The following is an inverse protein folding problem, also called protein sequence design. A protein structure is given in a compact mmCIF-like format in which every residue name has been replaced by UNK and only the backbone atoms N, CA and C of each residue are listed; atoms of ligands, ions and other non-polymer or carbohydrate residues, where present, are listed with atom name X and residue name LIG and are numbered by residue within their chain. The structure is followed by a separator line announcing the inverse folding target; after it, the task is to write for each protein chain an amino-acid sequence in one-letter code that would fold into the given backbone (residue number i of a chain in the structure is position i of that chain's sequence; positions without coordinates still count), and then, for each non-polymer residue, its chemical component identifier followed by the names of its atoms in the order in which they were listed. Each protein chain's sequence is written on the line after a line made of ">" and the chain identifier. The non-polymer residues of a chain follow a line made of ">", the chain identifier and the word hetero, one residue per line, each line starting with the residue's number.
data_IF_860990180558
#
_entry.id   IF_860990180558
#
_cell.length_a   1.000
_cell.length_b   1.000
_cell.length_c   1.000
_cell.angle_alpha   90.00
_cell.angle_beta   90.00
_cell.angle_gamma   90.00
#
_symmetry.space_group_name_H-M   'P 1'
#
loop_
_entity.id
_entity.type
_entity.pdbx_description
1 polymer ?
#
# COMPACT_ATOMS: atom_id res chain seq x y z
N UNK A 1 10.71 9.16 -19.24
CA UNK A 1 9.68 7.83 -19.63
C UNK A 1 9.94 6.76 -21.07
N UNK A 2 10.41 6.03 -20.72
CA UNK A 2 10.10 5.32 -22.11
C UNK A 2 9.05 4.97 -22.62
N UNK A 3 8.86 5.68 -23.69
CA UNK A 3 7.60 5.51 -24.78
C UNK A 3 7.28 3.75 -25.27
N UNK A 4 8.47 3.28 -24.93
CA UNK A 4 8.15 1.79 -25.82
C UNK A 4 7.90 0.56 -24.34
N UNK A 5 7.92 1.09 -23.43
CA UNK A 5 7.41 0.74 -22.26
C UNK A 5 5.39 0.00 -22.26
N UNK A 6 5.32 -1.28 -22.16
CA UNK A 6 3.75 -1.60 -22.41
C UNK A 6 2.99 -0.88 -20.93
N UNK A 7 4.02 -1.24 -19.76
CA UNK A 7 3.17 -0.43 -18.81
C UNK A 7 3.12 0.54 -18.28
N UNK A 8 4.00 1.41 -18.34
CA UNK A 8 4.35 2.76 -18.40
C UNK A 8 3.20 3.35 -19.32
N UNK A 9 2.65 2.70 -20.30
CA UNK A 9 1.97 3.36 -21.67
C UNK A 9 0.77 2.67 -21.14
N UNK A 10 0.02 1.59 -20.43
CA UNK A 10 -0.92 1.26 -20.00
C UNK A 10 -1.25 2.13 -19.35
N UNK A 11 -0.31 2.42 -18.35
CA UNK A 11 -0.49 3.75 -16.89
C UNK A 11 -0.97 5.08 -17.56
N UNK A 12 -0.34 5.36 -18.61
CA UNK A 12 -0.09 6.62 -18.97
C UNK A 12 -1.85 7.07 -19.84
N UNK A 13 -2.36 5.60 -19.85
CA UNK A 13 -3.96 5.38 -20.88
C UNK A 13 -4.91 5.32 -19.57
N UNK A 14 -4.39 5.20 -18.17
CA UNK A 14 -5.57 5.00 -17.49
C UNK A 14 -5.54 6.21 -16.58
N UNK A 15 -4.62 7.31 -16.49
CA UNK A 15 -4.41 8.45 -15.44
C UNK A 15 -4.99 9.38 -15.85
N UNK A 16 -6.46 9.37 -16.65
CA UNK A 16 -7.96 10.31 -15.67
C UNK A 16 -8.66 9.44 -15.39
N UNK A 17 -8.38 7.79 -15.22
CA UNK A 17 -9.47 7.13 -14.48
C UNK A 17 -8.81 7.18 -12.78
N UNK A 18 -7.48 7.37 -13.01
CA UNK A 18 -6.98 7.12 -11.39
C UNK A 18 -6.69 8.45 -11.19
N UNK A 19 -7.02 9.87 -11.75
CA UNK A 19 -7.55 11.01 -10.68
C UNK A 19 -8.72 11.06 -10.86
N UNK A 20 -9.65 10.32 -11.45
CA UNK A 20 -11.32 10.17 -10.95
C UNK A 20 -11.24 9.56 -9.41
N UNK A 21 -10.67 8.24 -9.77
CA UNK A 21 -10.67 7.45 -8.34
C UNK A 21 -10.03 8.39 -7.01
N UNK A 22 -9.07 9.07 -7.59
CA UNK A 22 -8.48 9.78 -6.37
C UNK A 22 -9.80 10.97 -6.09
N UNK A 23 -9.84 11.71 -6.81
CA UNK A 23 -11.03 12.38 -6.45
C UNK A 23 -12.13 12.03 -5.79
N UNK A 24 -12.87 11.00 -6.09
CA UNK A 24 -13.97 10.60 -5.55
C UNK A 24 -13.87 9.80 -4.09
N UNK A 25 -12.27 9.44 -3.74
CA UNK A 25 -11.86 9.07 -2.50
C UNK A 25 -11.77 10.44 -1.51
N UNK A 26 -11.44 11.46 -1.59
CA UNK A 26 -11.45 12.63 -1.28
C UNK A 26 -12.71 13.54 -0.81
N UNK A 27 -13.96 13.12 -1.87
CA UNK A 27 -15.25 13.97 -1.69
C UNK A 27 -16.02 13.21 -1.09
N UNK A 28 -16.08 11.53 -1.28
CA UNK A 28 -17.25 10.73 -1.00
C UNK A 28 -16.90 9.14 0.19
N UNK A 29 -15.27 9.47 -0.13
CA UNK A 29 -15.08 7.85 0.66
C UNK A 29 -13.85 8.29 1.34
N UNK A 30 -13.32 8.87 1.53
CA UNK A 30 -12.43 9.15 2.55
C UNK A 30 -12.07 8.72 3.71
N UNK A 31 -13.25 8.15 4.82
CA UNK A 31 -13.29 7.19 5.59
C UNK A 31 -13.09 5.86 5.50
N UNK A 32 -13.24 5.21 4.31
CA UNK A 32 -13.17 4.07 3.94
C UNK A 32 -11.79 3.84 3.18
N UNK A 33 -10.92 4.67 2.84
CA UNK A 33 -10.47 4.40 1.90
C UNK A 33 -9.11 3.52 2.68
N UNK A 34 -8.45 2.39 2.07
CA UNK A 34 -7.40 1.80 1.79
C UNK A 34 -6.26 1.72 1.64
N UNK A 35 -5.97 2.64 0.02
CA UNK A 35 -5.06 2.54 -0.51
C UNK A 35 -5.42 2.13 -1.77
N UNK A 36 -4.47 2.94 -2.94
CA UNK A 36 -4.64 2.25 -4.18
C UNK A 36 -3.35 2.52 -5.07
N UNK A 37 -3.49 0.84 -5.81
CA UNK A 37 -2.05 1.13 -6.35
C UNK A 37 -1.90 0.72 -7.76
N UNK A 38 -0.89 -0.16 -9.11
CA UNK A 38 -1.08 -0.53 -10.01
C UNK A 38 -0.97 -1.80 -10.01
N UNK A 39 -1.65 -2.99 -10.11
CA UNK A 39 -1.39 -4.06 -10.97
C UNK A 39 -0.97 -4.00 -11.95
N UNK A 40 0.69 -4.63 -12.31
CA UNK A 40 1.12 -4.24 -13.86
C UNK A 40 1.23 -5.22 -14.31
N UNK A 41 0.44 -7.19 -13.85
CA UNK A 41 0.19 -7.80 -14.71
C UNK A 41 -0.72 -7.90 -15.44
N UNK A 42 -0.78 -7.70 -16.50
CA UNK A 42 -1.64 -7.34 -18.10
C UNK A 42 -2.65 -8.29 -17.52
N UNK A 43 -3.85 -7.66 -18.40
CA UNK A 43 -3.38 -5.86 -18.48
C UNK A 43 -3.70 -5.39 -17.17
N UNK A 44 -2.93 -3.72 -17.01
CA UNK A 44 -3.02 -3.58 -15.90
C UNK A 44 -4.00 -2.70 -15.59
N UNK A 45 -3.81 -2.62 -13.93
CA UNK A 45 -5.53 -2.78 -13.73
C UNK A 45 -5.19 -1.66 -12.43
N UNK A 46 -6.12 -0.50 -12.52
CA UNK A 46 -6.25 -0.01 -10.60
C UNK A 46 -6.47 -0.28 -10.05
N UNK A 47 -6.25 -0.38 -8.81
CA UNK A 47 -6.71 -1.53 -7.47
C UNK A 47 -6.70 -0.59 -6.53
N UNK A 48 -8.34 -0.20 -6.64
CA UNK A 48 -8.65 0.82 -4.98
C UNK A 48 -8.84 -0.27 -3.84
N UNK A 49 -8.69 0.07 -2.53
CA UNK A 49 -8.98 -0.81 -1.19
C UNK A 49 -10.09 0.08 -0.67
N UNK A 50 -10.90 -0.68 -0.11
CA UNK A 50 -11.91 0.28 0.56
C UNK A 50 -12.19 -1.17 2.11
N UNK A 51 -12.17 -0.17 3.53
CA UNK A 51 -12.42 -1.45 4.53
C UNK A 51 -14.22 -1.57 4.45
N UNK A 52 -15.57 -0.81 4.41
CA UNK A 52 -16.35 -1.07 4.02
C UNK A 52 -17.28 -0.53 2.60
N UNK A 53 -18.18 -1.31 2.48
CA UNK A 53 -19.39 -0.95 1.78
C UNK A 53 -18.37 -0.79 0.29
N UNK A 54 -17.47 -2.30 0.33
CA UNK A 54 -16.77 -2.74 -0.95
C UNK A 54 -17.79 -2.37 -2.33
N UNK A 55 -18.98 -2.88 -2.49
CA UNK A 55 -19.64 -3.34 -3.91
C UNK A 55 -20.52 -1.85 -3.91
N UNK A 56 -20.74 -0.75 -3.00
CA UNK A 56 -20.98 0.10 -3.39
C UNK A 56 -20.05 1.56 -4.04
N UNK A 57 -18.69 1.19 -3.75
CA UNK A 57 -17.46 2.11 -4.25
C UNK A 57 -17.40 1.15 -5.37
N UNK A 58 -17.60 0.00 -5.73
CA UNK A 58 -17.74 -0.83 -7.04
C UNK A 58 -18.36 0.02 -7.89
N UNK A 59 -19.24 -0.36 -7.52
CA UNK A 59 -20.38 -0.12 -8.56
C UNK A 59 -20.35 1.51 -8.99
N UNK A 60 -20.30 2.59 -7.89
CA UNK A 60 -20.23 4.35 -8.25
C UNK A 60 -18.74 4.27 -9.31
N UNK A 61 -17.56 3.83 -8.80
CA UNK A 61 -16.73 3.99 -9.43
C UNK A 61 -16.56 3.40 -11.05
N UNK A 62 -17.35 2.36 -11.22
CA UNK A 62 -17.17 0.97 -12.47
C UNK A 62 -18.02 2.00 -13.26
N UNK A 63 -18.92 3.23 -12.79
CA UNK A 63 -20.52 3.89 -13.39
C UNK A 63 -19.60 4.91 -14.32
N UNK A 64 -18.34 5.60 -13.27
CA UNK A 64 -17.59 6.93 -13.30
C UNK A 64 -16.52 6.99 -14.34
N UNK A 65 -15.50 5.54 -14.18
CA UNK A 65 -14.47 5.70 -15.38
C UNK A 65 -14.70 5.23 -16.58
N UNK A 66 -13.62 5.57 -17.44
CA UNK A 66 -13.79 5.42 -18.84
C UNK A 66 -13.36 4.06 -19.56
N UNK A 67 -12.57 3.29 -18.11
CA UNK A 67 -12.36 1.65 -18.53
C UNK A 67 -12.75 0.92 -17.37
N UNK A 68 -14.26 0.81 -17.30
CA UNK A 68 -14.49 0.19 -15.42
C UNK A 68 -13.49 -1.82 -15.77
N UNK A 69 -13.17 -2.17 -17.10
CA UNK A 69 -12.60 -3.53 -16.79
C UNK A 69 -11.23 -3.50 -16.72
N UNK A 70 -10.92 -2.17 -16.32
CA UNK A 70 -9.54 -1.85 -15.66
C UNK A 70 -9.07 -1.12 -14.31
N UNK A 71 -10.71 -1.68 -13.81
CA UNK A 71 -10.87 -1.15 -12.48
C UNK A 71 -10.59 -2.24 -11.29
N UNK A 72 -10.10 -2.28 -10.65
CA UNK A 72 -10.88 -3.72 -9.48
C UNK A 72 -10.81 -3.12 -8.11
N UNK A 73 -12.14 -3.26 -7.41
CA UNK A 73 -12.49 -2.56 -6.07
C UNK A 73 -12.15 -3.86 -4.98
N UNK A 74 -10.99 -3.44 -4.10
CA UNK A 74 -11.18 -4.77 -3.43
C UNK A 74 -11.70 -4.24 -1.71
N UNK A 75 -11.63 -5.46 -1.03
CA UNK A 75 -11.98 -4.78 0.50
C UNK A 75 -10.21 -5.45 1.16
N UNK A 76 -10.21 -4.56 2.24
CA UNK A 76 -9.21 -4.50 3.29
C UNK A 76 -9.39 -3.94 4.56
N UNK A 77 -8.50 -4.46 5.07
CA UNK A 77 -9.17 -4.73 6.88
C UNK A 77 -8.30 -3.17 7.55
N UNK A 78 -7.61 -2.46 6.94
CA UNK A 78 -7.65 -1.34 7.64
C UNK A 78 -7.53 0.07 6.17
N UNK A 79 -7.91 1.47 7.00
CA UNK A 79 -7.43 2.43 6.28
C UNK A 79 -6.63 2.66 6.08
N UNK A 80 -6.27 3.33 5.02
CA UNK A 80 -4.73 4.20 4.34
C UNK A 80 -4.41 5.17 5.93
N UNK A 81 -5.37 5.56 6.42
CA UNK A 81 -4.86 6.59 7.67
C UNK A 81 -4.30 5.82 8.97
N UNK A 82 -5.01 4.92 9.05
CA UNK A 82 -4.68 4.03 9.96
C UNK A 82 -3.69 3.39 9.86
N UNK A 83 -3.34 2.94 8.48
CA UNK A 83 -1.61 2.36 8.25
C UNK A 83 -0.86 3.64 8.35
N UNK A 84 -1.00 4.61 8.01
CA UNK A 84 -0.03 5.90 8.26
C UNK A 84 -0.36 6.34 9.56
N UNK A 85 -0.84 6.03 10.64
CA UNK A 85 -0.74 5.79 12.18
C UNK A 85 0.01 4.98 12.98
N UNK A 86 -0.26 3.49 12.29
CA UNK A 86 0.81 2.99 12.53
C UNK A 86 2.36 2.99 12.07
N UNK A 87 2.57 3.07 10.85
CA UNK A 87 3.78 3.44 10.62
C UNK A 87 4.66 4.73 11.53
N UNK A 88 3.70 5.80 11.60
CA UNK A 88 4.06 6.87 12.69
C UNK A 88 4.82 6.33 14.05
N UNK A 89 3.68 5.20 14.98
CA UNK A 89 4.02 4.79 16.24
C UNK A 89 5.07 3.73 15.97
N UNK A 90 5.27 2.59 14.86
CA UNK A 90 6.35 1.65 14.57
C UNK A 90 7.41 2.63 14.62
N UNK A 91 7.79 3.17 13.67
CA UNK A 91 8.89 4.33 13.39
C UNK A 91 9.43 4.90 14.51
N UNK A 92 8.10 5.55 15.35
CA UNK A 92 8.94 6.15 16.76
C UNK A 92 9.43 4.90 17.77
N UNK A 93 8.59 3.64 17.93
CA UNK A 93 9.22 2.92 18.96
C UNK A 93 10.51 1.97 18.19
N UNK A 94 10.38 1.95 17.21
CA UNK A 94 11.81 1.30 16.86
C UNK A 94 13.26 2.08 16.75
N UNK A 95 12.73 2.92 15.87
CA UNK A 95 13.88 4.19 15.67
C UNK A 95 14.51 4.84 16.83
N UNK A 96 13.29 5.50 17.69
CA UNK A 96 13.72 6.26 18.93
C UNK A 96 14.47 4.89 19.99
N UNK A 97 14.06 4.08 20.37
CA UNK A 97 14.74 2.69 21.44
C UNK A 97 15.60 2.61 21.33
N UNK A 98 15.89 2.22 19.72
CA UNK A 98 17.04 1.64 19.28
C UNK A 98 17.55 0.39 20.09
N UNK A 99 16.16 -0.75 20.25
CA UNK A 99 16.38 -1.80 20.97
C UNK A 99 16.80 -2.88 20.04
N UNK A 100 16.81 -3.29 18.89
CA UNK A 100 16.88 -3.79 17.90
C UNK A 100 17.94 -3.13 16.87
N UNK A 101 19.31 -3.94 16.76
CA UNK A 101 19.89 -2.93 15.92
C UNK A 101 19.76 -3.52 14.66
N UNK A 102 20.24 -2.91 13.28
CA UNK A 102 20.42 -3.36 12.13
C UNK A 102 19.15 -2.86 10.97
N UNK A 103 17.82 -1.99 12.18
CA UNK A 103 16.82 -1.78 11.25
C UNK A 103 17.36 -0.75 10.13
N UNK A 104 17.03 -0.81 8.85
CA UNK A 104 17.59 0.28 7.80
C UNK A 104 16.26 1.80 7.61
N UNK A 105 15.19 0.20 7.47
CA UNK A 105 13.94 1.54 7.14
C UNK A 105 12.51 1.25 7.95
N UNK A 106 11.69 1.55 8.07
CA UNK A 106 10.14 1.69 8.23
C UNK A 106 9.52 2.12 7.66
N UNK A 107 8.59 1.86 6.79
CA UNK A 107 7.99 2.12 5.08
C UNK A 107 6.71 1.67 5.40
N UNK A 108 6.07 2.01 4.47
CA UNK A 108 4.72 1.01 3.98
C UNK A 108 4.93 0.41 2.88
N UNK A 109 4.40 -0.73 2.50
CA UNK A 109 4.51 -1.53 1.29
C UNK A 109 3.04 -2.37 1.29
N UNK A 110 3.17 -2.49 -0.18
CA UNK A 110 2.05 -3.43 -0.42
C UNK A 110 2.22 -5.42 -0.26
N UNK A 111 1.96 -5.81 0.15
CA UNK A 111 1.98 -7.37 0.77
C UNK A 111 0.55 -7.77 0.51
N UNK A 112 0.81 -8.67 -0.17
CA UNK A 112 -1.17 -9.58 -0.30
C UNK A 112 -1.93 -9.18 -0.96
N UNK A 113 -1.54 -7.94 -1.48
CA UNK A 113 -2.90 -7.12 -1.82
C UNK A 113 -3.02 -5.96 -1.00
N UNK A 114 -2.62 -5.31 -0.15
CA UNK A 114 -2.78 -4.55 0.81
C UNK A 114 -1.44 -4.08 1.30
N UNK A 115 -1.80 -2.58 1.77
CA UNK A 115 -0.60 -1.73 2.28
C UNK A 115 -0.69 -2.04 3.69
N UNK A 116 0.74 -2.37 4.25
CA UNK A 116 1.30 -2.66 5.51
C UNK A 116 2.47 -1.74 5.95
N UNK A 117 2.60 -1.57 7.20
CA UNK A 117 4.12 -1.21 7.77
C UNK A 117 5.22 -2.49 7.45
N UNK A 118 6.15 -1.65 6.65
CA UNK A 118 7.01 -2.77 6.28
C UNK A 118 8.40 -2.42 7.53
N UNK A 119 9.03 -3.23 7.71
CA UNK A 119 10.58 -3.00 8.42
C UNK A 119 11.29 -4.01 7.69
N UNK A 120 12.52 -3.15 7.16
CA UNK A 120 13.88 -3.70 6.55
C UNK A 120 14.91 -3.55 7.85
N UNK A 121 15.13 -4.76 7.98
CA UNK A 121 16.66 -5.09 8.60
C UNK A 121 17.98 -6.46 7.70
N UNK A 122 18.62 -6.09 8.44
CA UNK A 122 19.93 -6.78 7.92
C UNK A 122 20.75 -7.17 9.06
N UNK A 123 21.33 -8.30 8.86
CA UNK A 123 20.98 -9.32 8.56
C UNK A 123 19.32 -9.55 9.15
N UNK A 124 18.65 -10.23 7.95
CA UNK A 124 17.40 -10.68 8.19
C UNK A 124 17.15 -12.51 8.82
N UNK A 125 16.61 -12.61 10.26
CA UNK A 125 16.44 -13.94 10.63
C UNK A 125 14.89 -14.15 11.08
N UNK A 126 14.77 -15.13 11.00
CA UNK A 126 13.11 -15.62 11.90
C UNK A 126 13.19 -14.72 13.24
N UNK A 127 14.37 -14.95 13.88
CA UNK A 127 13.90 -14.68 15.50
C UNK A 127 14.14 -13.27 15.66
N UNK A 128 14.73 -12.09 14.75
CA UNK A 128 15.05 -11.00 14.60
C UNK A 128 13.68 -10.42 14.17
N UNK A 129 12.73 -11.28 13.07
CA UNK A 129 11.72 -10.73 12.81
C UNK A 129 10.60 -10.64 14.07
N UNK A 130 10.64 -11.98 14.85
CA UNK A 130 9.94 -12.25 15.43
C UNK A 130 9.70 -11.36 16.99
N UNK A 131 11.10 -10.88 17.30
CA UNK A 131 11.23 -10.02 17.96
C UNK A 131 10.69 -8.65 17.89
N UNK A 132 10.91 -8.50 16.82
CA UNK A 132 10.78 -7.17 16.12
C UNK A 132 8.55 -6.66 15.93
N UNK A 133 8.03 -7.89 15.31
CA UNK A 133 6.78 -7.89 15.97
C UNK A 133 6.46 -7.93 16.86
N UNK A 134 6.95 -8.95 17.87
CA UNK A 134 6.33 -8.77 19.32
C UNK A 134 6.38 -7.27 20.04
N UNK A 135 7.85 -6.45 19.54
CA UNK A 135 7.88 -5.26 20.46
C UNK A 135 6.61 -4.09 19.32
N UNK A 136 6.05 -4.29 18.56
CA UNK A 136 5.08 -3.76 17.56
C UNK A 136 4.13 -4.29 18.61
N UNK A 137 3.52 -4.77 18.79
CA UNK A 137 2.17 -5.40 18.92
C UNK A 137 1.19 -4.75 19.36
N UNK A 138 0.06 -4.25 19.64
CA UNK A 138 -0.63 -5.33 18.87
C UNK A 138 -1.08 -4.77 16.84
N UNK A 139 0.21 -4.08 16.79
CA UNK A 139 -0.24 -3.46 14.98
C UNK A 139 0.55 -4.33 14.46
N UNK A 140 0.39 -4.67 13.11
CA UNK A 140 0.85 -5.38 12.19
C UNK A 140 2.46 -4.99 11.39
N UNK A 141 3.05 -5.53 10.92
CA UNK A 141 4.23 -5.52 10.67
C UNK A 141 4.71 -6.40 9.45
N UNK A 142 5.19 -6.25 8.33
CA UNK A 142 6.01 -7.27 7.73
C UNK A 142 7.42 -6.63 8.09
N UNK A 143 8.80 -7.85 8.46
CA UNK A 143 9.97 -7.71 8.42
C UNK A 143 10.60 -8.05 7.44
N UNK A 144 11.51 -7.72 6.50
CA UNK A 144 12.12 -8.36 5.49
C UNK A 144 13.85 -7.53 5.40
N UNK A 145 13.83 -9.05 4.44
CA UNK A 145 15.22 -8.64 4.41
C UNK A 145 16.06 -7.12 4.01
N UNK A 146 16.58 -6.45 4.23
CA UNK A 146 16.54 -5.29 3.40
C UNK A 146 18.23 -4.75 4.04
N UNK A 147 18.29 -3.77 2.93
CA UNK A 147 20.18 -3.03 3.24
C UNK A 147 19.92 -1.93 2.29
N UNK A 148 21.13 -1.05 2.45
CA UNK A 148 21.21 0.20 2.27
C UNK A 148 19.92 0.19 0.40
N UNK A 149 18.78 1.54 1.01
CA UNK A 149 18.09 1.12 0.00
C UNK A 149 19.02 1.87 -1.26
N UNK A 150 18.74 0.91 -2.38
CA UNK A 150 18.67 1.44 -3.64
C UNK A 150 17.55 1.69 -4.42
N UNK A 151 17.18 3.06 -4.46
CA UNK A 151 16.12 3.72 -5.24
C UNK A 151 16.19 3.12 -6.66
N UNK A 152 14.80 2.46 -6.83
CA UNK A 152 14.64 2.33 -7.92
C UNK A 152 14.47 3.67 -9.47
#
# INVERSE_FOLDING_TARGET
>A
MDETDPVARAQHQLRDDLELVQRYVREEAADHFGGCYWDNEPPVTIVALFTAEVDRHRTVLGSRVTQPARLAVRATPRTWRQVHADHEEIAALLLTTRTEPGIHSVGIGLFQGRFVVCVDIEPYTAERAARIAELVQPREVMVQQGGPYHAI
#
